data_IF_326557796469
#
_entry.id   IF_326557796469
#
_cell.length_a   1.000
_cell.length_b   1.000
_cell.length_c   1.000
_cell.angle_alpha   90.00
_cell.angle_beta   90.00
_cell.angle_gamma   90.00
#
_symmetry.space_group_name_H-M   'P 1'
#
loop_
_entity.id
_entity.type
_entity.pdbx_description
1 polymer ?
#
# COMPACT_ATOMS: atom_id res chain seq x y z
N UNK A 1 -20.66 -20.57 0.01
CA UNK A 1 -20.45 -21.10 -1.40
C UNK A 1 -19.18 -20.63 -1.46
N UNK A 2 -18.02 -21.53 -1.65
CA UNK A 2 -16.78 -20.77 -2.28
C UNK A 2 -17.04 -20.65 -3.96
N UNK A 3 -16.73 -19.33 -4.07
CA UNK A 3 -16.76 -18.97 -6.09
C UNK A 3 -15.08 -19.54 -6.05
N UNK A 4 -15.02 -20.39 -6.33
CA UNK A 4 -13.92 -20.47 -7.31
C UNK A 4 -13.27 -19.53 -8.03
N UNK A 5 -12.49 -18.44 -7.86
CA UNK A 5 -11.73 -17.74 -8.73
C UNK A 5 -11.24 -18.09 -9.99
N UNK A 6 -11.58 -17.33 -10.97
CA UNK A 6 -10.23 -17.64 -12.65
C UNK A 6 -9.43 -17.07 -11.92
N UNK A 7 -8.02 -16.90 -12.63
CA UNK A 7 -7.04 -15.89 -12.80
C UNK A 7 -7.20 -15.56 -14.34
N UNK A 8 -7.92 -14.25 -13.89
CA UNK A 8 -7.23 -13.36 -15.49
C UNK A 8 -6.10 -13.13 -15.56
N UNK A 9 -5.83 -13.90 -16.19
CA UNK A 9 -4.08 -13.54 -16.87
C UNK A 9 -4.31 -12.84 -18.11
N UNK A 10 -4.65 -11.41 -17.52
CA UNK A 10 -4.52 -10.21 -18.66
C UNK A 10 -2.79 -9.89 -18.95
N UNK A 11 -1.91 -10.95 -20.15
CA UNK A 11 -0.62 -9.95 -20.60
C UNK A 11 -1.18 -8.77 -21.45
N UNK A 12 -1.36 -7.59 -21.12
CA UNK A 12 -1.43 -6.32 -21.79
C UNK A 12 -0.22 -6.68 -22.33
N UNK A 13 0.02 -6.91 -23.64
CA UNK A 13 0.83 -7.40 -24.64
C UNK A 13 1.91 -6.31 -25.09
N UNK A 14 2.12 -4.99 -24.34
CA UNK A 14 2.99 -3.91 -24.23
C UNK A 14 4.27 -4.92 -23.90
N UNK A 15 5.72 -4.25 -23.89
CA UNK A 15 7.30 -4.31 -23.97
C UNK A 15 7.35 -3.15 -22.57
N UNK A 16 6.43 -4.03 -21.63
CA UNK A 16 6.63 -3.05 -20.01
C UNK A 16 7.95 -2.81 -19.40
N UNK A 17 8.82 -3.61 -19.98
CA UNK A 17 10.14 -3.48 -19.09
C UNK A 17 10.93 -2.18 -19.57
N UNK A 18 10.51 -1.79 -21.25
CA UNK A 18 11.30 -0.50 -21.44
C UNK A 18 11.09 0.64 -20.31
N UNK A 19 9.52 0.64 -20.01
CA UNK A 19 9.48 1.46 -19.26
C UNK A 19 9.99 1.21 -17.82
N UNK A 20 10.76 0.28 -17.16
CA UNK A 20 10.71 0.22 -15.89
C UNK A 20 12.35 1.09 -15.48
N UNK A 21 12.45 1.83 -14.33
CA UNK A 21 13.33 2.72 -14.47
C UNK A 21 14.93 1.56 -14.44
N UNK A 22 15.80 1.78 -14.83
CA UNK A 22 17.22 1.57 -14.73
C UNK A 22 17.56 0.95 -13.06
N UNK A 23 17.01 2.27 -12.20
CA UNK A 23 17.36 1.71 -11.03
C UNK A 23 16.33 2.50 -10.22
N UNK A 24 15.61 2.09 -8.65
CA UNK A 24 15.22 2.91 -8.08
C UNK A 24 15.59 3.98 -6.89
N UNK A 25 16.39 5.11 -7.93
CA UNK A 25 17.22 5.94 -7.01
C UNK A 25 16.29 6.85 -6.11
N UNK A 26 16.92 6.73 -5.20
CA UNK A 26 16.24 7.30 -3.87
C UNK A 26 15.71 5.99 -3.23
N UNK A 27 15.50 4.60 -3.37
CA UNK A 27 15.39 3.01 -2.59
C UNK A 27 16.60 2.81 -1.71
N UNK A 28 17.57 2.62 -2.67
CA UNK A 28 18.95 2.25 -2.43
C UNK A 28 20.07 3.43 -1.86
N UNK A 29 19.73 4.50 -1.04
CA UNK A 29 20.83 4.70 -0.83
C UNK A 29 21.76 4.38 0.12
N UNK A 30 22.56 4.16 -0.48
CA UNK A 30 24.05 3.45 -0.83
C UNK A 30 25.51 3.99 -1.32
N UNK A 31 24.77 5.11 -2.07
CA UNK A 31 25.87 5.82 -2.55
C UNK A 31 27.16 6.15 -1.29
N UNK A 32 27.95 5.03 -1.53
CA UNK A 32 29.25 4.83 -0.35
C UNK A 32 30.01 4.02 -1.10
N UNK A 33 31.18 3.90 -1.93
CA UNK A 33 32.15 2.75 -2.52
C UNK A 33 32.91 2.22 -1.00
N UNK A 34 32.65 0.46 -1.04
CA UNK A 34 33.91 0.34 -0.58
C UNK A 34 34.53 0.13 -1.96
N UNK A 35 35.68 1.30 -1.26
CA UNK A 35 37.18 1.19 -1.38
C UNK A 35 37.91 0.65 -0.68
N UNK A 36 38.27 -0.93 -0.90
CA UNK A 36 39.36 -1.66 -0.11
C UNK A 36 40.17 -1.49 1.02
N UNK A 37 40.19 -0.95 1.93
CA UNK A 37 41.48 -0.98 2.81
C UNK A 37 41.33 -1.96 3.95
N UNK A 38 42.18 -3.21 3.50
CA UNK A 38 42.67 -4.53 4.42
C UNK A 38 43.49 -3.29 5.94
N UNK A 39 42.79 -3.93 6.38
CA UNK A 39 43.75 -3.66 8.09
C UNK A 39 42.53 -4.97 9.49
N UNK A 40 43.98 -6.09 9.40
CA UNK A 40 43.87 -6.94 10.51
C UNK A 40 44.23 -6.09 11.86
N UNK A 41 43.80 -6.70 12.85
CA UNK A 41 43.54 -7.14 14.39
C UNK A 41 42.32 -6.34 14.90
N UNK A 42 41.85 -7.18 16.00
CA UNK A 42 42.07 -8.22 16.81
C UNK A 42 41.47 -7.65 17.80
N UNK A 43 40.08 -8.29 18.51
CA UNK A 43 39.11 -8.34 19.83
C UNK A 43 39.22 -9.40 20.63
N UNK A 44 39.92 -8.92 21.30
CA UNK A 44 40.32 -9.37 22.80
C UNK A 44 38.66 -9.32 23.62
N UNK A 45 38.44 -10.43 24.51
CA UNK A 45 37.18 -10.59 24.80
C UNK A 45 37.49 -10.62 26.63
N UNK A 46 37.33 -9.85 27.13
CA UNK A 46 36.78 -9.67 28.57
C UNK A 46 36.15 -10.40 29.10
N UNK A 47 36.27 -11.50 30.02
CA UNK A 47 35.22 -12.22 31.16
C UNK A 47 35.23 -10.90 32.21
N UNK A 48 34.01 -11.25 32.78
CA UNK A 48 33.53 -11.18 34.27
C UNK A 48 32.03 -10.72 34.56
N UNK A 49 31.39 -11.54 35.21
CA UNK A 49 30.82 -11.75 36.32
C UNK A 49 29.39 -10.90 36.63
N UNK A 50 28.28 -11.39 37.65
CA UNK A 50 27.55 -10.78 37.50
C UNK A 50 27.70 -9.63 38.54
N UNK A 51 26.89 -8.63 39.30
CA UNK A 51 26.58 -7.56 40.20
C UNK A 51 24.97 -7.22 40.12
N UNK A 52 24.20 -7.66 41.39
CA UNK A 52 22.73 -7.91 41.48
C UNK A 52 22.29 -5.97 41.72
N UNK A 53 21.81 -5.18 40.45
CA UNK A 53 21.90 -3.79 41.16
C UNK A 53 20.13 -3.72 40.44
N UNK A 54 19.40 -3.89 41.71
CA UNK A 54 17.85 -3.04 41.47
C UNK A 54 17.74 -1.65 40.85
N UNK A 55 17.01 -1.61 40.05
CA UNK A 55 17.11 -0.47 39.35
C UNK A 55 14.83 -0.39 39.20
N UNK A 56 14.37 0.16 40.42
CA UNK A 56 13.16 1.15 40.65
C UNK A 56 13.22 1.97 39.65
N UNK A 57 12.46 1.73 38.28
CA UNK A 57 12.54 3.08 37.15
C UNK A 57 11.28 2.72 36.92
N UNK A 58 10.75 3.88 36.67
CA UNK A 58 9.34 4.74 36.98
C UNK A 58 8.27 4.18 35.39
N UNK A 59 7.63 3.37 35.63
CA UNK A 59 6.49 2.77 34.53
C UNK A 59 6.19 4.20 33.73
N UNK A 60 6.43 4.73 32.99
CA UNK A 60 6.18 5.35 31.80
C UNK A 60 5.13 4.67 31.26
N UNK A 61 3.72 5.19 30.90
CA UNK A 61 2.53 4.39 30.48
C UNK A 61 3.25 4.77 28.96
N UNK A 62 3.63 3.83 28.26
CA UNK A 62 3.95 3.24 26.95
C UNK A 62 2.62 3.34 26.34
N UNK A 63 2.87 4.66 24.66
CA UNK A 63 1.63 5.29 24.45
C UNK A 63 1.08 3.16 23.42
N UNK A 64 0.05 3.23 24.32
CA UNK A 64 -0.96 2.13 23.33
C UNK A 64 -0.72 2.41 22.26
N UNK A 65 -0.41 1.22 20.90
CA UNK A 65 0.08 1.80 19.76
C UNK A 65 -1.34 1.35 19.18
N UNK A 66 -2.18 1.35 19.96
CA UNK A 66 -4.01 0.83 19.59
C UNK A 66 -3.63 -0.24 18.83
N UNK A 67 -3.50 -1.05 18.60
CA UNK A 67 -3.52 -2.44 18.15
C UNK A 67 -4.01 -3.10 18.91
N UNK A 68 -4.72 -2.86 20.00
CA UNK A 68 -5.81 -4.03 20.63
C UNK A 68 -7.42 -4.02 19.96
N UNK A 69 -7.45 -3.11 19.17
CA UNK A 69 -8.49 -3.60 18.41
C UNK A 69 -8.72 -4.99 17.52
N UNK A 70 -9.35 -5.94 17.98
CA UNK A 70 -9.91 -6.77 16.68
C UNK A 70 -9.26 -6.78 15.43
N UNK A 71 -8.83 -8.24 14.79
CA UNK A 71 -7.80 -7.85 13.13
C UNK A 71 -9.05 -8.21 12.29
N UNK A 72 -10.30 -7.91 12.26
CA UNK A 72 -11.23 -7.77 11.73
C UNK A 72 -12.29 -6.55 11.23
N UNK A 73 -13.26 -6.78 10.35
CA UNK A 73 -13.65 -5.41 9.91
C UNK A 73 -15.13 -5.34 11.03
N UNK A 74 -15.08 -4.66 11.77
CA UNK A 74 -15.87 -4.11 12.96
C UNK A 74 -16.77 -2.87 12.51
N UNK A 75 -17.80 -2.64 13.55
CA UNK A 75 -18.69 -1.06 13.06
C UNK A 75 -19.09 -1.09 11.86
N UNK A 76 -18.73 0.20 11.60
CA UNK A 76 -19.33 0.97 10.31
C UNK A 76 -18.81 -0.20 9.00
N UNK A 77 -17.38 -0.56 9.37
CA UNK A 77 -16.58 -1.06 7.91
C UNK A 77 -17.52 -2.42 7.79
N UNK A 78 -17.72 -3.38 9.00
CA UNK A 78 -18.82 -4.59 8.37
C UNK A 78 -19.98 -4.47 7.90
N UNK A 79 -20.58 -3.17 7.95
CA UNK A 79 -21.93 -2.57 7.43
C UNK A 79 -21.76 -2.38 5.76
N UNK A 80 -20.22 -1.70 5.27
CA UNK A 80 -19.73 -1.48 4.15
C UNK A 80 -19.38 -2.68 3.51
N UNK A 81 -18.71 -2.97 3.83
CA UNK A 81 -17.87 -4.65 3.40
C UNK A 81 -18.76 -5.55 2.14
N UNK A 82 -19.77 -6.50 2.62
CA UNK A 82 -20.47 -6.90 2.05
C UNK A 82 -21.30 -6.21 0.49
N UNK A 83 -21.40 -5.14 0.59
CA UNK A 83 -22.30 -4.32 -0.42
C UNK A 83 -21.01 -3.49 -1.41
N UNK A 84 -19.71 -3.31 -0.32
CA UNK A 84 -18.61 -3.08 -1.56
C UNK A 84 -17.86 -3.98 -2.35
N UNK A 85 -17.76 -5.04 -1.61
CA UNK A 85 -17.14 -6.61 -1.79
C UNK A 85 -17.23 -7.06 -3.63
N UNK A 86 -18.83 -6.89 -3.77
CA UNK A 86 -19.47 -7.56 -4.94
C UNK A 86 -19.00 -6.22 -6.40
N UNK A 87 -18.15 -5.20 -6.37
CA UNK A 87 -17.80 -4.36 -6.97
C UNK A 87 -16.05 -4.38 -6.95
N UNK A 88 -15.43 -5.32 -6.12
CA UNK A 88 -14.52 -5.27 -6.04
C UNK A 88 -13.57 -6.67 -6.68
N UNK A 89 -14.30 -7.16 -7.45
CA UNK A 89 -14.04 -8.57 -7.81
C UNK A 89 -13.56 -8.01 -9.78
N UNK A 90 -12.65 -7.35 -9.45
CA UNK A 90 -11.95 -6.89 -10.66
C UNK A 90 -10.31 -6.56 -10.36
N UNK A 91 -9.37 -7.22 -10.81
CA UNK A 91 -7.89 -7.14 -11.03
C UNK A 91 -7.54 -7.65 -9.45
N UNK A 92 -8.24 -7.96 -8.52
CA UNK A 92 -7.88 -8.23 -7.54
C UNK A 92 -7.90 -7.07 -6.09
N UNK A 93 -8.85 -6.59 -6.47
CA UNK A 93 -8.81 -5.07 -5.54
C UNK A 93 -9.25 -5.81 -4.25
N UNK A 94 -10.58 -7.03 -4.16
CA UNK A 94 -11.00 -7.20 -2.69
C UNK A 94 -9.58 -6.96 -1.92
N UNK A 95 -9.01 -8.18 -2.47
CA UNK A 95 -7.63 -8.33 -1.57
C UNK A 95 -7.13 -7.05 -1.40
N UNK A 96 -6.38 -5.97 -2.30
CA UNK A 96 -5.89 -5.06 -2.35
C UNK A 96 -6.52 -4.02 -1.14
N UNK A 97 -7.61 -4.23 -1.47
CA UNK A 97 -8.63 -2.77 -0.37
C UNK A 97 -8.58 -3.48 1.28
N UNK A 98 -8.25 -4.30 1.20
CA UNK A 98 -8.33 -5.10 2.57
C UNK A 98 -6.92 -4.89 3.02
N UNK A 99 -5.78 -5.09 2.45
CA UNK A 99 -4.63 -4.75 2.46
C UNK A 99 -4.47 -2.76 3.01
N UNK A 100 -5.02 -2.33 2.12
CA UNK A 100 -5.07 -0.89 1.77
C UNK A 100 -6.10 -0.13 3.01
N UNK A 101 -6.99 -0.80 4.04
CA UNK A 101 -7.46 -0.43 4.98
C UNK A 101 -6.60 -0.94 5.87
N UNK A 102 -5.86 -2.25 6.29
CA UNK A 102 -5.01 -2.24 7.12
C UNK A 102 -3.85 -1.06 7.37
N UNK A 103 -3.06 -0.82 5.88
CA UNK A 103 -2.41 0.39 6.05
C UNK A 103 -2.87 1.52 6.42
N UNK A 104 -4.06 1.64 6.07
CA UNK A 104 -4.45 3.50 6.36
C UNK A 104 -4.84 3.39 7.56
N UNK A 105 -5.25 2.30 8.93
CA UNK A 105 -5.53 1.95 10.00
C UNK A 105 -4.14 2.39 10.59
N UNK A 106 -3.14 1.60 9.98
CA UNK A 106 -1.18 1.82 10.31
C UNK A 106 -0.99 3.48 10.21
N UNK A 107 -1.47 4.32 9.40
CA UNK A 107 -1.15 5.30 9.06
C UNK A 107 -1.93 6.60 10.20
N UNK A 108 -3.37 6.44 10.31
CA UNK A 108 -3.72 7.01 10.87
C UNK A 108 -3.17 6.94 12.44
N UNK A 109 -2.88 6.23 12.85
CA UNK A 109 -2.02 6.10 14.44
C UNK A 109 -0.94 6.99 14.67
N UNK A 110 -0.40 7.47 13.34
CA UNK A 110 0.74 8.69 13.03
C UNK A 110 -0.49 9.82 12.91
N UNK A 111 -1.28 10.30 12.86
CA UNK A 111 -1.89 11.42 12.43
C UNK A 111 -3.56 11.30 13.47
N UNK A 112 -3.71 11.33 14.58
CA UNK A 112 -4.53 11.80 15.48
C UNK A 112 -5.39 12.90 14.98
N UNK A 113 -4.99 13.87 14.00
CA UNK A 113 -6.23 14.79 13.75
C UNK A 113 -6.75 14.10 12.84
N UNK A 114 -6.71 13.46 11.56
CA UNK A 114 -7.25 12.78 11.20
C UNK A 114 -8.21 12.41 10.94
N UNK A 115 -9.81 11.89 10.55
CA UNK A 115 -11.07 11.34 11.18
C UNK A 115 -10.97 9.96 10.14
N UNK A 116 -10.53 9.47 11.47
CA UNK A 116 -11.03 7.58 11.13
C UNK A 116 -12.03 7.12 10.23
N UNK A 117 -13.12 7.75 10.69
CA UNK A 117 -14.53 7.71 9.85
C UNK A 117 -14.68 8.11 8.69
N UNK A 118 -14.05 8.95 8.28
CA UNK A 118 -13.85 9.52 6.71
C UNK A 118 -13.05 8.60 6.10
N UNK A 119 -11.39 8.13 6.82
CA UNK A 119 -10.42 7.57 5.71
C UNK A 119 -10.85 6.02 5.62
N UNK A 120 -11.68 5.60 6.83
CA UNK A 120 -11.38 3.87 6.66
C UNK A 120 -12.44 3.85 5.79
N UNK A 121 -14.12 4.08 5.33
CA UNK A 121 -14.80 4.21 4.29
C UNK A 121 -14.21 4.84 3.06
N UNK A 122 -13.26 5.83 2.83
CA UNK A 122 -13.07 6.55 1.36
C UNK A 122 -12.00 4.97 1.16
N UNK A 123 -10.88 4.27 1.75
CA UNK A 123 -10.18 3.53 1.14
C UNK A 123 -10.43 2.45 1.19
N UNK A 124 -11.75 2.10 1.94
CA UNK A 124 -12.40 0.68 1.43
C UNK A 124 -13.05 0.96 0.04
N UNK A 125 -13.97 1.87 -0.20
CA UNK A 125 -14.74 2.11 -1.42
C UNK A 125 -13.78 2.65 -3.04
N UNK A 126 -12.87 2.85 -2.50
CA UNK A 126 -11.78 3.91 -3.44
C UNK A 126 -12.03 3.16 -5.06
N UNK A 127 -11.65 2.07 -4.90
CA UNK A 127 -12.07 1.21 -6.17
C UNK A 127 -13.08 0.49 -6.85
N UNK A 128 -14.05 0.81 -5.62
CA UNK A 128 -15.33 -0.24 -6.23
C UNK A 128 -15.68 0.37 -8.14
N UNK A 129 -15.31 1.35 -8.56
CA UNK A 129 -15.48 2.33 -9.58
C UNK A 129 -15.15 1.08 -10.87
N UNK A 130 -14.00 0.85 -10.48
CA UNK A 130 -13.51 -0.67 -11.63
C UNK A 130 -14.23 -0.82 -12.12
N UNK A 131 -15.30 -1.79 -11.02
CA UNK A 131 -16.81 -2.53 -11.56
C UNK A 131 -17.35 -2.36 -12.87
N UNK A 132 -17.48 -0.88 -13.14
CA UNK A 132 -17.83 0.17 -14.55
C UNK A 132 -17.42 0.16 -15.63
N UNK A 133 -15.36 -0.28 -15.72
CA UNK A 133 -14.59 -0.46 -16.69
C UNK A 133 -14.95 -1.56 -17.33
N UNK A 134 -14.76 -1.62 -18.99
CA UNK A 134 -14.55 -3.11 -19.12
C UNK A 134 -13.47 -3.77 -18.78
N UNK A 135 -13.86 -4.90 -18.53
CA UNK A 135 -12.79 -5.88 -18.31
C UNK A 135 -11.63 -6.02 -18.61
N UNK A 136 -11.75 -6.08 -20.22
CA UNK A 136 -10.31 -6.15 -20.93
C UNK A 136 -9.36 -4.56 -20.60
N UNK A 137 -10.43 -3.66 -20.73
CA UNK A 137 -9.24 -2.10 -20.41
C UNK A 137 -8.70 -1.71 -19.63
N UNK A 138 -9.08 -2.18 -18.20
CA UNK A 138 -9.11 -2.03 -16.58
C UNK A 138 -7.19 -2.19 -16.63
N UNK A 139 -6.40 -3.22 -17.22
CA UNK A 139 -4.86 -3.18 -17.08
C UNK A 139 -4.63 -2.17 -18.15
N UNK A 140 -5.33 -1.74 -18.89
CA UNK A 140 -4.61 -0.63 -20.26
C UNK A 140 -4.17 0.73 -19.22
N UNK A 141 -5.72 0.80 -18.43
CA UNK A 141 -5.78 2.17 -17.53
C UNK A 141 -4.76 2.41 -16.60
N UNK A 142 -3.88 1.66 -16.18
CA UNK A 142 -2.62 1.23 -15.26
C UNK A 142 -1.14 1.19 -15.62
N UNK A 143 -1.09 0.57 -17.01
CA UNK A 143 -0.22 0.19 -17.67
C UNK A 143 0.48 1.17 -17.29
N UNK A 144 2.52 0.87 -17.09
CA UNK A 144 3.65 1.91 -17.33
C UNK A 144 3.70 2.81 -18.81
N UNK A 145 3.86 3.52 -18.42
CA UNK A 145 4.43 4.71 -19.90
C UNK A 145 3.27 4.67 -20.83
N UNK A 146 2.21 4.91 -20.32
CA UNK A 146 0.79 5.92 -21.12
C UNK A 146 -0.43 5.11 -20.97
N UNK A 147 -0.88 5.27 -19.98
CA UNK A 147 -2.60 4.56 -19.11
C UNK A 147 -3.34 5.75 -20.10
N UNK A 148 -4.79 4.82 -20.03
CA UNK A 148 -6.16 5.40 -20.00
C UNK A 148 -6.30 6.34 -19.26
N UNK A 149 -5.84 7.56 -19.32
CA UNK A 149 -6.46 8.73 -18.33
C UNK A 149 -8.16 8.76 -18.00
N UNK A 150 -8.56 8.49 -19.55
CA UNK A 150 -10.12 8.72 -19.61
C UNK A 150 -10.86 7.49 -18.55
N UNK A 151 -10.39 5.95 -18.55
CA UNK A 151 -10.61 5.20 -17.74
C UNK A 151 -10.61 5.21 -16.20
N UNK A 152 -9.48 6.19 -15.71
CA UNK A 152 -9.13 5.90 -14.19
C UNK A 152 -10.09 7.12 -14.11
N UNK A 153 -10.80 8.16 -14.86
CA UNK A 153 -11.88 9.57 -14.54
C UNK A 153 -12.95 9.19 -14.48
N UNK A 154 -13.17 7.70 -15.22
CA UNK A 154 -14.41 6.83 -15.31
C UNK A 154 -14.62 6.10 -14.13
N UNK A 155 -13.74 5.55 -13.61
CA UNK A 155 -13.30 4.60 -12.31
C UNK A 155 -13.87 5.62 -10.93
N UNK A 156 -13.02 6.91 -10.83
CA UNK A 156 -13.34 7.96 -9.77
C UNK A 156 -15.27 8.23 -9.63
N UNK A 157 -15.73 8.31 -11.17
CA UNK A 157 -16.75 9.05 -11.00
C UNK A 157 -17.62 8.37 -10.59
N UNK A 158 -17.35 6.82 -11.26
CA UNK A 158 -18.70 6.17 -11.02
C UNK A 158 -18.46 5.01 -9.51
N UNK A 159 -17.17 5.24 -8.58
CA UNK A 159 -16.43 4.92 -7.57
C UNK A 159 -17.65 5.87 -6.91
N UNK A 160 -17.05 7.20 -6.63
CA UNK A 160 -18.36 8.25 -5.98
C UNK A 160 -19.82 7.66 -6.28
N UNK A 161 -20.38 7.86 -6.67
CA UNK A 161 -21.23 7.49 -7.79
C UNK A 161 -22.38 6.80 -6.57
N UNK A 162 -21.37 5.02 -6.41
CA UNK A 162 -21.49 4.08 -5.64
C UNK A 162 -21.52 3.71 -4.47
N UNK A 163 -20.34 4.79 -3.90
CA UNK A 163 -19.61 4.95 -2.45
C UNK A 163 -21.28 5.59 -1.82
N UNK A 164 -21.40 6.48 -2.48
CA UNK A 164 -22.93 7.51 -1.99
C UNK A 164 -24.26 6.68 -1.37
N UNK A 165 -24.08 6.06 -2.21
CA UNK A 165 -25.36 5.04 -2.32
C UNK A 165 -25.10 3.81 -1.32
N UNK A 166 -23.95 3.20 -0.92
CA UNK A 166 -23.90 2.19 -0.08
C UNK A 166 -23.32 2.65 1.30
N UNK A 167 -22.97 4.28 1.25
CA UNK A 167 -22.74 4.67 2.84
C UNK A 167 -24.15 4.98 2.93
N UNK A 168 -25.03 5.74 2.19
CA UNK A 168 -26.40 5.81 2.72
C UNK A 168 -27.22 4.81 3.10
N UNK A 169 -26.97 3.40 2.93
CA UNK A 169 -27.17 2.15 3.17
C UNK A 169 -26.81 2.22 4.68
N UNK A 170 -25.79 2.24 4.51
CA UNK A 170 -24.52 1.93 5.97
C UNK A 170 -24.96 2.43 7.03
N UNK A 171 -25.94 3.66 6.90
CA UNK A 171 -26.45 4.83 7.72
C UNK A 171 -25.08 5.89 8.13
N UNK A 172 -24.61 6.16 7.16
CA UNK A 172 -23.52 7.57 7.62
C UNK A 172 -24.27 8.80 7.07
N UNK A 173 -23.85 9.66 8.23
CA UNK A 173 -24.74 10.66 8.17
C UNK A 173 -23.97 11.46 6.76
N UNK A 174 -24.86 11.78 5.61
CA UNK A 174 -24.75 13.16 4.47
C UNK A 174 -23.65 13.65 4.43
N UNK A 175 -23.55 14.36 5.66
CA UNK A 175 -22.30 15.55 5.69
C UNK A 175 -20.63 14.77 5.57
N UNK A 176 -20.92 13.58 6.37
CA UNK A 176 -19.57 12.62 6.44
C UNK A 176 -19.15 11.84 4.75
N UNK A 177 -20.92 11.50 4.61
CA UNK A 177 -20.66 11.28 3.45
C UNK A 177 -19.91 12.14 1.88
N UNK A 178 -21.05 13.04 1.93
CA UNK A 178 -20.12 13.87 1.05
C UNK A 178 -18.63 14.25 0.84
N UNK A 179 -17.97 14.11 2.42
CA UNK A 179 -15.98 14.37 2.31
C UNK A 179 -15.52 12.91 2.22
N UNK A 180 -16.13 11.84 1.84
CA UNK A 180 -15.92 10.80 1.58
C UNK A 180 -16.00 10.17 0.05
N UNK A 181 -16.99 10.79 -0.55
CA UNK A 181 -17.14 10.39 -1.67
C UNK A 181 -16.24 11.92 -2.79
N UNK A 182 -15.52 13.35 -1.93
CA UNK A 182 -14.97 13.65 -2.28
C UNK A 182 -13.67 13.22 -2.35
N UNK A 183 -12.93 12.58 -1.50
CA UNK A 183 -11.81 11.76 -1.51
C UNK A 183 -11.65 10.68 -2.63
N UNK A 184 -12.96 10.42 -2.60
CA UNK A 184 -13.09 9.18 -3.82
C UNK A 184 -12.81 9.49 -5.34
N UNK A 185 -13.61 10.59 -5.54
CA UNK A 185 -13.62 11.42 -6.45
C UNK A 185 -12.58 12.28 -6.99
N UNK A 186 -11.28 11.32 -7.33
CA UNK A 186 -10.08 12.10 -7.63
C UNK A 186 -9.23 11.48 -6.61
N UNK A 187 -9.08 10.39 -6.22
CA UNK A 187 -7.99 9.75 -5.48
C UNK A 187 -6.86 9.51 -5.91
N UNK A 188 -7.05 8.98 -7.67
CA UNK A 188 -6.17 8.40 -8.68
C UNK A 188 -5.27 9.86 -9.17
N UNK A 189 -6.42 10.05 -9.80
CA UNK A 189 -5.62 11.97 -10.93
C UNK A 189 -5.59 12.80 -9.90
N UNK A 190 -6.07 13.08 -8.53
CA UNK A 190 -5.70 14.54 -8.15
C UNK A 190 -4.62 14.09 -7.94
N UNK A 191 -3.67 14.87 -8.37
CA UNK A 191 -2.32 15.09 -7.79
C UNK A 191 -1.84 15.77 -6.31
N UNK A 192 -2.70 16.46 -5.85
CA UNK A 192 -2.93 17.25 -4.51
C UNK A 192 -3.61 16.83 -3.81
N UNK A 193 -3.57 16.53 -2.01
CA UNK A 193 -4.12 15.90 -1.21
C UNK A 193 -5.52 17.10 -0.78
N UNK A 194 -6.70 16.93 -0.69
CA UNK A 194 -7.67 17.66 -0.49
C UNK A 194 -7.52 18.02 1.27
N UNK A 195 -7.11 16.87 1.82
CA UNK A 195 -7.29 16.84 3.25
C UNK A 195 -6.04 15.88 3.88
N UNK A 196 -5.64 15.75 4.96
CA UNK A 196 -5.14 14.59 6.17
C UNK A 196 -5.63 13.82 5.69
N UNK A 197 -6.80 13.33 6.04
CA UNK A 197 -7.54 11.83 5.06
C UNK A 197 -7.30 11.78 3.56
N UNK A 198 -7.43 13.03 2.43
CA UNK A 198 -7.21 12.48 1.84
C UNK A 198 -5.46 11.80 1.45
N UNK A 199 -4.80 12.37 1.95
CA UNK A 199 -3.39 12.16 1.93
C UNK A 199 -3.26 10.53 2.12
N UNK A 200 -3.98 10.35 3.86
CA UNK A 200 -3.61 9.24 4.10
C UNK A 200 -4.21 8.11 2.96
N UNK A 201 -5.54 8.52 2.39
CA UNK A 201 -5.82 7.74 1.41
C UNK A 201 -5.08 6.97 0.06
N UNK A 202 -4.69 8.41 -0.02
CA UNK A 202 -3.60 7.95 -1.11
C UNK A 202 -2.52 7.11 -0.96
N UNK A 203 -1.82 7.77 0.43
CA UNK A 203 -0.69 7.19 0.54
C UNK A 203 -0.74 5.26 1.03
N UNK A 204 -2.16 5.03 1.87
CA UNK A 204 -2.69 4.06 1.69
C UNK A 204 -2.47 2.96 0.37
N UNK A 205 -3.38 3.34 -0.10
CA UNK A 205 -3.33 2.94 -1.36
C UNK A 205 -2.24 2.72 -2.27
N UNK A 206 -1.19 4.10 -2.74
CA UNK A 206 0.12 3.69 -3.38
C UNK A 206 0.91 2.73 -2.53
N UNK A 207 1.06 2.40 -1.13
CA UNK A 207 1.82 1.83 -0.43
C UNK A 207 1.61 0.49 -0.76
N UNK A 208 0.61 -0.10 -0.55
CA UNK A 208 0.12 -1.50 -0.79
C UNK A 208 0.93 -2.13 -1.88
N UNK A 209 1.24 -1.34 -3.41
CA UNK A 209 2.19 -2.09 -4.24
C UNK A 209 3.99 -2.40 -3.77
N UNK A 210 4.45 -2.03 -2.38
CA UNK A 210 5.60 -2.19 -2.20
C UNK A 210 4.98 -3.78 -0.91
N UNK A 211 3.87 -4.35 -0.93
CA UNK A 211 3.84 -5.25 -0.62
C UNK A 211 4.21 -6.32 -1.06
N UNK A 212 4.09 -7.78 -0.10
CA UNK A 212 4.36 -9.52 -1.14
C UNK A 212 2.85 -9.21 -1.98
N UNK A 213 1.86 -9.16 -1.20
CA UNK A 213 0.80 -9.23 -2.17
C UNK A 213 0.72 -8.41 -3.04
N UNK A 214 1.08 -6.77 -2.96
CA UNK A 214 1.00 -6.10 -3.92
C UNK A 214 2.37 -6.19 -5.49
N UNK A 215 3.10 -6.78 -4.88
CA UNK A 215 4.23 -6.86 -5.77
C UNK A 215 4.04 -8.14 -6.44
N UNK A 216 3.21 -9.36 -6.49
CA UNK A 216 3.23 -10.75 -6.63
C UNK A 216 2.16 -10.21 -7.49
N UNK A 217 1.07 -9.32 -7.66
CA UNK A 217 -0.10 -8.67 -8.24
C UNK A 217 0.17 -7.82 -9.82
N UNK A 218 1.48 -6.88 -9.18
CA UNK A 218 2.14 -6.47 -10.45
C UNK A 218 3.10 -7.20 -11.24
N UNK A 219 3.58 -8.13 -10.89
CA UNK A 219 4.11 -9.12 -11.56
C UNK A 219 3.12 -9.92 -12.33
N UNK A 220 2.20 -10.76 -11.97
CA UNK A 220 1.25 -11.24 -12.76
C UNK A 220 0.19 -10.14 -13.84
N UNK A 221 0.54 -8.93 -13.68
CA UNK A 221 -0.40 -7.95 -14.19
C UNK A 221 0.71 -7.18 -15.72
N UNK A 222 2.00 -7.43 -15.21
CA UNK A 222 2.47 -7.11 -16.37
C UNK A 222 3.81 -8.17 -17.05
N UNK A 223 3.72 -9.37 -16.47
CA UNK A 223 4.29 -9.95 -16.61
C UNK A 223 6.47 -9.97 -16.30
N UNK A 224 6.25 -9.48 -15.26
CA UNK A 224 7.64 -9.03 -14.35
C UNK A 224 8.02 -9.72 -13.52
N UNK A 225 9.36 -10.21 -13.42
CA UNK A 225 10.32 -10.76 -12.74
C UNK A 225 9.91 -9.60 -10.86
N UNK A 226 10.32 -10.14 -10.34
CA UNK A 226 10.48 -9.34 -8.82
C UNK A 226 11.22 -8.29 -8.70
N UNK A 227 12.09 -8.22 -8.78
CA UNK A 227 12.92 -6.97 -9.50
C UNK A 227 12.73 -6.24 -10.19
N UNK A 228 12.26 -6.50 -11.13
CA UNK A 228 11.84 -5.58 -12.25
C UNK A 228 10.49 -4.82 -11.52
N UNK A 229 9.44 -5.60 -10.69
CA UNK A 229 7.81 -5.23 -10.09
C UNK A 229 8.48 -4.10 -8.65
N UNK A 230 9.78 -4.63 -8.43
CA UNK A 230 10.34 -3.53 -7.35
C UNK A 230 10.42 -2.17 -7.40
N UNK A 231 11.60 -2.28 -8.79
CA UNK A 231 12.10 -0.56 -8.78
C UNK A 231 10.88 0.08 -9.62
N UNK A 232 9.69 -0.90 -10.38
CA UNK A 232 8.24 0.19 -11.00
C UNK A 232 7.53 0.18 -9.70
N UNK A 233 7.21 -0.44 -8.53
CA UNK A 233 6.48 -0.23 -7.93
C UNK A 233 7.11 1.04 -6.75
N UNK A 234 8.38 1.23 -6.84
CA UNK A 234 8.89 1.67 -5.87
C UNK A 234 8.94 3.37 -6.25
N UNK A 235 9.47 3.20 -7.97
CA UNK A 235 9.43 4.59 -8.56
C UNK A 235 7.91 5.43 -8.56
N UNK A 236 7.14 4.31 -8.55
CA UNK A 236 5.39 4.71 -8.29
C UNK A 236 4.78 5.49 -7.08
N UNK A 237 5.21 4.65 -6.24
CA UNK A 237 5.29 4.58 -4.87
C UNK A 237 5.64 6.01 -4.24
N UNK A 238 6.73 5.75 -4.50
CA UNK A 238 7.86 7.36 -3.51
C UNK A 238 7.41 8.66 -3.96
N UNK A 239 7.26 8.76 -5.26
CA UNK A 239 7.09 10.23 -6.08
C UNK A 239 5.85 10.98 -5.72
N UNK A 240 4.78 9.86 -5.02
CA UNK A 240 3.54 10.26 -5.06
C UNK A 240 2.79 10.11 -3.73
N UNK A 241 3.71 9.81 -2.58
CA UNK A 241 3.78 9.83 -1.12
C UNK A 241 3.53 11.00 -0.48
N UNK A 242 2.40 11.36 0.48
CA UNK A 242 1.81 13.10 0.89
C UNK A 242 2.68 12.74 2.47
N UNK A 243 2.65 12.06 3.46
CA UNK A 243 2.71 11.71 4.75
C UNK A 243 4.22 11.19 5.05
N UNK A 244 4.97 11.56 5.89
CA UNK A 244 6.05 11.02 6.10
C UNK A 244 6.28 10.04 6.78
N UNK A 245 5.03 8.94 7.98
CA UNK A 245 4.82 7.80 7.92
C UNK A 245 4.42 7.18 6.73
N UNK A 246 3.85 7.46 5.67
CA UNK A 246 3.81 6.79 4.72
C UNK A 246 5.10 6.20 3.91
N UNK A 247 5.86 7.85 3.73
CA UNK A 247 7.49 7.45 3.30
C UNK A 247 7.94 6.48 3.70
N UNK A 248 8.09 6.72 5.62
CA UNK A 248 8.65 5.86 6.11
C UNK A 248 8.39 4.08 5.76
N UNK A 249 7.20 3.95 6.01
CA UNK A 249 6.39 2.52 6.00
C UNK A 249 7.08 2.46 4.28
N UNK A 250 6.72 2.82 3.02
CA UNK A 250 7.03 2.39 2.14
C UNK A 250 8.55 2.10 1.68
N UNK A 251 9.62 3.35 1.99
CA UNK A 251 11.31 3.01 2.78
C UNK A 251 11.42 1.38 3.26
N UNK A 252 10.72 1.37 4.05
CA UNK A 252 11.16 -0.11 4.97
C UNK A 252 10.51 -1.27 4.35
N UNK A 253 9.34 -1.25 3.83
CA UNK A 253 8.81 -2.61 2.65
C UNK A 253 9.95 -2.75 1.58
N UNK A 254 10.26 -1.68 0.61
CA UNK A 254 11.15 -1.33 -0.17
C UNK A 254 12.51 -2.27 0.43
N UNK A 255 13.26 -1.68 1.46
CA UNK A 255 14.53 -2.44 2.10
C UNK A 255 14.21 -3.59 2.63
N UNK A 256 12.90 -4.16 2.95
CA UNK A 256 13.31 -5.96 3.13
C UNK A 256 12.76 -6.45 1.93
N UNK A 257 11.91 -6.11 1.07
CA UNK A 257 12.13 -6.79 -0.57
C UNK A 257 13.12 -6.27 -1.28
N UNK A 258 14.15 -5.76 -1.59
CA UNK A 258 15.35 -5.57 -1.65
C UNK A 258 16.17 -7.04 -0.28
N UNK A 259 16.31 -7.13 0.42
CA UNK A 259 17.26 -7.67 0.91
C UNK A 259 17.40 -8.88 0.27
N UNK A 260 15.46 -9.58 0.29
CA UNK A 260 14.97 -10.65 -0.62
C UNK A 260 15.89 -10.84 -1.48
N UNK A 261 15.85 -9.75 -2.09
CA UNK A 261 16.93 -9.91 -3.65
C UNK A 261 18.68 -9.71 -3.78
N UNK A 262 19.31 -9.48 -2.84
CA UNK A 262 20.36 -10.03 -3.03
C UNK A 262 20.83 -11.10 -2.90
N UNK A 263 22.18 -11.34 -3.54
CA UNK A 263 22.74 -12.36 -4.17
C UNK A 263 23.27 -13.48 -2.57
N UNK A 264 23.29 -13.00 -1.37
CA UNK A 264 24.08 -13.03 -0.62
C UNK A 264 22.64 -14.41 0.36
N UNK A 265 21.68 -13.36 0.08
CA UNK A 265 20.63 -13.82 0.38
C UNK A 265 19.62 -15.24 -0.53
N UNK A 266 19.97 -14.63 -1.39
CA UNK A 266 19.54 -15.80 -2.49
C UNK A 266 20.05 -17.39 -2.68
N UNK A 267 21.04 -16.44 -2.39
CA UNK A 267 22.45 -17.81 -2.39
C UNK A 267 22.10 -18.89 -1.06
N UNK A 268 21.25 -18.59 -0.23
CA UNK A 268 20.70 -19.56 1.09
C UNK A 268 19.50 -20.41 1.05
N UNK A 269 19.07 -20.15 -0.13
CA UNK A 269 17.57 -20.70 -0.65
C UNK A 269 17.94 -21.66 -2.15
N UNK A 270 18.78 -21.78 -2.24
CA UNK A 270 19.83 -23.20 -3.02
C UNK A 270 19.91 -24.14 -2.37
N UNK A 271 19.50 -24.93 -2.51
CA UNK A 271 20.04 -26.41 -2.01
C UNK A 271 21.40 -27.01 -2.19
#
# INVERSE_FOLDING_TARGET
MSLKRTPTSNQVGRDVASSIPASAEGVFGLAGGFSGASRSSGIDRPSRTADDGELDGDNEPGGDLGLDGDPELDGELARIWPRAVVHLDVRSNDAHTLYAVAIARSLLAAHPEADAGVVLPAIMLHDIGWSKVPPDEVLEAIAPGGGREDLVLLHEKEGARLARAILAEAGVPEERTARIVEIIDGHDSRREALSIEDAIVKDADKTWRLTPHGLDTVMDWFGLDRGQALRLCSSRVHAHLFTDAAKALARGLAAIESANLWPERVALELP
#
